data_IF_072589625221
#
_entry.id   IF_072589625221
#
_cell.length_a   1.000
_cell.length_b   1.000
_cell.length_c   1.000
_cell.angle_alpha   90.00
_cell.angle_beta   90.00
_cell.angle_gamma   90.00
#
_symmetry.space_group_name_H-M   'P 1'
#
loop_
_entity.id
_entity.type
_entity.pdbx_description
1 polymer ?
#
# COMPACT_ATOMS: atom_id res chain seq x y z
N UNK A 1 -13.46 3.98 -34.02
CA UNK A 1 -14.51 4.21 -33.68
C UNK A 1 -15.25 3.09 -33.80
N UNK A 2 -15.47 2.12 -32.49
CA UNK A 2 -15.78 1.04 -32.00
C UNK A 2 -17.17 1.54 -31.44
N UNK A 3 -18.15 0.80 -32.34
CA UNK A 3 -19.70 0.69 -31.41
C UNK A 3 -19.73 -0.36 -30.73
N UNK A 4 -19.92 0.16 -29.55
CA UNK A 4 -20.56 -1.39 -28.77
C UNK A 4 -22.48 -1.12 -28.83
N UNK A 5 -22.89 -2.05 -29.21
CA UNK A 5 -24.14 -2.41 -29.77
C UNK A 5 -24.83 -2.81 -28.00
N UNK A 6 -25.72 -1.84 -27.43
CA UNK A 6 -26.36 -2.59 -26.34
C UNK A 6 -27.68 -3.16 -26.71
N UNK A 7 -27.85 -4.55 -26.65
CA UNK A 7 -29.41 -4.85 -26.98
C UNK A 7 -29.82 -5.13 -25.71
N UNK A 8 -31.23 -4.44 -25.49
CA UNK A 8 -31.97 -4.47 -24.41
C UNK A 8 -32.82 -5.76 -24.69
N UNK A 9 -33.21 -6.40 -23.90
CA UNK A 9 -34.11 -7.68 -24.29
C UNK A 9 -34.94 -7.26 -23.11
N UNK A 10 -35.61 -6.62 -23.32
CA UNK A 10 -37.36 -6.69 -22.33
C UNK A 10 -37.67 -7.64 -21.86
N UNK A 11 -37.74 -7.59 -20.32
CA UNK A 11 -38.24 -9.01 -18.92
C UNK A 11 -37.18 -10.23 -18.48
N UNK A 12 -36.88 -9.48 -17.47
CA UNK A 12 -36.75 -10.59 -16.22
C UNK A 12 -35.36 -9.28 -15.33
N UNK A 13 -36.16 -8.41 -14.61
CA UNK A 13 -35.44 -7.57 -13.46
C UNK A 13 -34.63 -6.58 -14.44
N UNK A 14 -34.04 -5.66 -13.54
CA UNK A 14 -33.21 -4.34 -14.38
C UNK A 14 -32.10 -4.93 -13.77
N UNK A 15 -31.13 -6.10 -13.94
CA UNK A 15 -30.35 -6.78 -13.49
C UNK A 15 -29.72 -6.36 -14.86
N UNK A 16 -28.21 -5.76 -14.60
CA UNK A 16 -27.15 -5.66 -15.93
C UNK A 16 -25.30 -6.28 -14.90
N UNK A 17 -25.20 -6.68 -16.22
CA UNK A 17 -24.21 -7.50 -16.09
C UNK A 17 -22.89 -6.04 -17.19
N UNK A 18 -21.94 -6.47 -15.73
CA UNK A 18 -20.28 -5.77 -16.26
C UNK A 18 -19.30 -5.77 -16.33
N UNK A 19 -17.96 -5.74 -16.97
CA UNK A 19 -16.74 -6.40 -16.78
C UNK A 19 -15.98 -5.32 -16.95
N UNK A 20 -14.94 -5.44 -16.18
CA UNK A 20 -13.33 -4.58 -16.28
C UNK A 20 -11.95 -5.22 -16.13
N UNK A 21 -11.19 -4.82 -16.44
CA UNK A 21 -9.58 -5.17 -16.15
C UNK A 21 -8.73 -4.91 -14.55
N UNK A 22 -9.01 -6.00 -14.20
CA UNK A 22 -8.79 -5.35 -13.01
C UNK A 22 -7.20 -6.74 -12.94
N UNK A 23 -5.67 -5.88 -12.63
CA UNK A 23 -4.73 -6.75 -12.52
C UNK A 23 -4.32 -7.43 -13.69
N UNK A 24 -4.81 -7.21 -14.72
CA UNK A 24 -4.41 -8.43 -15.97
C UNK A 24 -5.35 -9.66 -15.76
N UNK A 25 -6.83 -9.72 -15.05
CA UNK A 25 -7.48 -10.12 -15.40
C UNK A 25 -8.91 -9.69 -15.00
N UNK A 26 -9.92 -10.28 -15.64
CA UNK A 26 -11.46 -9.63 -16.45
C UNK A 26 -12.17 -10.11 -14.95
N UNK A 27 -12.46 -8.93 -14.23
CA UNK A 27 -14.21 -9.24 -13.32
C UNK A 27 -15.10 -9.14 -13.93
N UNK A 28 -15.61 -9.80 -13.76
CA UNK A 28 -17.52 -9.75 -14.01
C UNK A 28 -18.57 -9.70 -13.27
N UNK A 29 -19.57 -9.20 -13.30
CA UNK A 29 -20.60 -9.62 -12.37
C UNK A 29 -21.75 -8.75 -12.60
N UNK A 30 -22.95 -9.24 -12.14
CA UNK A 30 -23.91 -8.65 -11.95
C UNK A 30 -24.46 -8.02 -10.95
N UNK A 31 -25.02 -6.76 -11.56
CA UNK A 31 -25.67 -6.09 -10.27
C UNK A 31 -27.05 -5.42 -10.56
N UNK A 32 -27.54 -5.78 -9.67
CA UNK A 32 -29.35 -5.03 -9.78
C UNK A 32 -29.35 -3.22 -10.07
N UNK A 33 -29.56 -2.71 -10.73
CA UNK A 33 -29.74 -1.16 -11.26
C UNK A 33 -31.05 -0.37 -11.30
N UNK A 34 -32.14 -1.26 -10.58
CA UNK A 34 -33.27 -0.93 -9.83
C UNK A 34 -33.19 0.42 -9.40
N UNK A 35 -31.89 0.60 -8.90
CA UNK A 35 -31.52 1.90 -7.45
C UNK A 35 -31.92 3.10 -8.01
N UNK A 36 -32.83 3.86 -8.67
CA UNK A 36 -33.25 5.09 -9.26
C UNK A 36 -33.24 5.72 -8.78
N UNK A 37 -32.66 6.17 -7.50
CA UNK A 37 -32.95 7.15 -6.84
C UNK A 37 -31.86 8.43 -6.77
N UNK A 38 -32.12 9.80 -6.93
CA UNK A 38 -31.29 10.84 -7.63
C UNK A 38 -31.00 10.91 -6.47
N UNK A 39 -29.51 10.46 -5.68
CA UNK A 39 -28.49 11.19 -4.58
C UNK A 39 -28.30 12.25 -4.81
N UNK A 40 -28.53 13.82 -4.11
CA UNK A 40 -28.31 14.91 -4.56
C UNK A 40 -26.69 15.33 -4.51
N UNK A 41 -25.96 16.03 -4.87
CA UNK A 41 -25.15 16.32 -5.23
C UNK A 41 -23.90 16.79 -3.68
N UNK A 42 -24.43 17.56 -3.02
CA UNK A 42 -24.36 17.70 -1.96
C UNK A 42 -25.19 16.65 -0.55
N UNK A 43 -24.79 15.51 -0.56
CA UNK A 43 -25.16 14.26 0.51
C UNK A 43 -25.72 15.06 1.73
N UNK A 44 -27.49 14.97 2.25
CA UNK A 44 -27.26 15.00 3.75
C UNK A 44 -27.33 13.50 4.47
N UNK A 45 -27.36 13.45 5.49
CA UNK A 45 -28.05 12.44 6.41
C UNK A 45 -29.09 11.62 6.02
N UNK A 46 -30.23 12.20 5.33
CA UNK A 46 -31.31 11.48 4.90
C UNK A 46 -31.05 10.65 3.74
N UNK A 47 -30.24 11.51 2.75
CA UNK A 47 -29.82 11.17 1.37
C UNK A 47 -29.67 9.88 1.64
N UNK A 48 -28.61 9.47 2.75
CA UNK A 48 -27.71 8.26 2.90
C UNK A 48 -28.28 7.51 3.55
N UNK A 49 -29.79 7.44 4.48
CA UNK A 49 -30.75 6.70 4.82
C UNK A 49 -31.45 5.99 3.85
N UNK A 50 -31.70 7.13 3.09
CA UNK A 50 -32.57 6.55 1.64
C UNK A 50 -32.11 6.01 1.09
N UNK A 51 -30.71 5.87 0.52
CA UNK A 51 -30.04 4.99 -0.26
C UNK A 51 -30.07 3.73 0.65
N UNK A 52 -29.59 3.91 1.63
CA UNK A 52 -29.57 2.11 2.71
C UNK A 52 -30.56 1.72 2.55
N UNK A 53 -31.80 2.22 2.52
CA UNK A 53 -33.01 1.93 2.80
C UNK A 53 -33.57 1.29 1.60
N UNK A 54 -33.26 2.19 0.34
CA UNK A 54 -33.76 1.81 -1.33
C UNK A 54 -32.51 0.31 -1.18
N UNK A 55 -31.08 0.41 -1.13
CA UNK A 55 -30.32 -0.54 -1.80
C UNK A 55 -30.58 -2.13 -1.07
N UNK A 56 -30.79 -1.83 0.06
CA UNK A 56 -31.53 -3.29 0.67
C UNK A 56 -32.45 -4.13 0.34
N UNK A 57 -33.44 -2.90 -0.59
CA UNK A 57 -34.38 -3.16 -1.09
C UNK A 57 -34.34 -4.19 -2.13
N UNK A 58 -32.86 -4.26 -2.54
CA UNK A 58 -32.92 -4.78 -3.87
C UNK A 58 -31.90 -6.50 -4.14
N UNK A 59 -31.24 -7.21 -4.75
CA UNK A 59 -30.58 -8.24 -5.27
C UNK A 59 -29.36 -7.85 -5.08
N UNK A 60 -28.78 -7.57 -4.00
CA UNK A 60 -27.02 -7.45 -4.31
C UNK A 60 -26.37 -8.04 -3.59
N UNK A 61 -26.97 -9.72 -3.45
CA UNK A 61 -25.87 -10.11 -2.94
C UNK A 61 -25.58 -11.22 -3.95
N UNK A 62 -25.50 -11.57 -5.20
CA UNK A 62 -24.79 -11.89 -6.56
C UNK A 62 -23.60 -11.23 -6.80
N UNK A 63 -23.88 -9.99 -6.56
CA UNK A 63 -22.55 -8.98 -6.73
C UNK A 63 -21.50 -8.88 -5.37
N UNK A 64 -22.11 -8.96 -4.37
CA UNK A 64 -21.14 -9.12 -3.16
C UNK A 64 -20.60 -10.65 -3.48
N UNK A 65 -21.13 -11.79 -3.72
CA UNK A 65 -20.92 -12.98 -4.22
C UNK A 65 -19.49 -13.10 -5.10
N UNK A 66 -19.59 -12.87 -5.65
CA UNK A 66 -18.34 -12.62 -7.38
C UNK A 66 -17.27 -11.55 -6.62
N UNK A 67 -17.39 -10.31 -5.84
CA UNK A 67 -16.67 -9.92 -5.31
C UNK A 67 -15.75 -10.47 -4.53
N UNK A 68 -16.47 -11.41 -3.16
CA UNK A 68 -15.84 -12.40 -2.06
C UNK A 68 -14.95 -13.51 -2.97
N UNK A 69 -16.18 -14.07 -3.68
CA UNK A 69 -15.55 -15.08 -4.75
C UNK A 69 -13.98 -14.83 -5.52
N UNK A 70 -14.03 -13.42 -5.68
CA UNK A 70 -12.90 -13.04 -6.40
C UNK A 70 -11.53 -12.80 -5.67
N UNK A 71 -12.20 -12.20 -4.34
CA UNK A 71 -11.06 -11.55 -3.05
C UNK A 71 -10.34 -13.17 -3.24
N UNK A 72 -10.75 -14.10 -2.82
CA UNK A 72 -10.30 -15.93 -2.68
C UNK A 72 -10.17 -16.07 -3.73
N UNK A 73 -10.25 -16.38 -4.85
CA UNK A 73 -9.66 -16.84 -6.15
C UNK A 73 -8.00 -16.29 -6.39
N UNK A 74 -8.35 -14.72 -5.81
CA UNK A 74 -6.95 -14.16 -6.43
C UNK A 74 -5.92 -13.49 -5.06
N UNK A 75 -6.54 -13.93 -3.61
CA UNK A 75 -5.75 -13.81 -2.61
C UNK A 75 -5.62 -12.46 -1.95
N UNK A 76 -6.52 -11.36 -2.51
CA UNK A 76 -6.54 -10.14 -2.37
C UNK A 76 -6.47 -9.58 -0.91
N UNK A 77 -5.33 -9.03 -0.45
CA UNK A 77 -5.13 -8.16 0.58
C UNK A 77 -6.38 -7.50 0.91
N UNK A 78 -7.00 -6.68 2.21
CA UNK A 78 -8.43 -5.94 2.67
C UNK A 78 -7.98 -4.88 1.46
N UNK A 79 -6.56 -4.17 1.16
CA UNK A 79 -6.38 -2.91 0.38
C UNK A 79 -6.66 -3.31 -0.75
N UNK A 80 -6.01 -4.31 -1.57
CA UNK A 80 -6.07 -4.52 -2.73
C UNK A 80 -7.79 -4.87 -3.34
N UNK A 81 -8.73 -5.49 -2.21
CA UNK A 81 -9.42 -5.77 -2.01
C UNK A 81 -10.71 -4.58 -2.30
N UNK A 82 -10.57 -3.70 -1.50
CA UNK A 82 -10.78 -1.89 -1.68
C UNK A 82 -10.91 -1.56 -3.16
N UNK A 83 -9.52 -2.11 -3.49
CA UNK A 83 -9.60 -1.51 -4.67
C UNK A 83 -10.35 -2.08 -5.83
N UNK A 84 -10.54 -3.30 -5.91
CA UNK A 84 -11.36 -3.90 -6.53
C UNK A 84 -12.84 -3.21 -6.29
N UNK A 85 -13.19 -3.16 -5.06
CA UNK A 85 -14.48 -2.21 -4.95
C UNK A 85 -14.88 -0.88 -5.41
N UNK A 86 -13.27 0.18 -5.69
CA UNK A 86 -13.79 1.06 -5.70
C UNK A 86 -13.61 0.98 -7.47
N UNK A 87 -13.26 0.55 -8.28
CA UNK A 87 -13.52 0.23 -9.69
C UNK A 87 -15.05 -0.56 -9.66
N UNK A 88 -15.49 -1.70 -8.86
CA UNK A 88 -16.70 -1.46 -9.19
C UNK A 88 -17.32 -0.70 -8.94
N UNK A 89 -17.49 0.23 -7.61
CA UNK A 89 -18.30 1.29 -7.56
C UNK A 89 -18.28 2.67 -8.75
N UNK A 90 -17.21 2.80 -9.48
CA UNK A 90 -16.99 3.17 -10.92
C UNK A 90 -17.69 2.93 -11.70
N UNK A 91 -18.17 1.79 -11.98
CA UNK A 91 -18.81 1.00 -12.90
C UNK A 91 -20.85 1.14 -12.58
N UNK A 92 -20.66 1.15 -11.22
CA UNK A 92 -21.85 1.13 -10.91
C UNK A 92 -22.76 2.64 -10.98
N UNK A 93 -21.85 3.85 -10.28
CA UNK A 93 -21.80 4.99 -9.79
C UNK A 93 -20.88 6.12 -10.25
N UNK A 94 -20.26 6.43 -11.63
CA UNK A 94 -18.91 6.70 -12.14
C UNK A 94 -18.47 8.13 -11.32
N UNK A 95 -17.67 7.94 -10.61
CA UNK A 95 -17.07 9.18 -9.61
C UNK A 95 -17.17 10.51 -10.60
N UNK A 96 -17.01 11.02 -11.36
CA UNK A 96 -17.28 11.71 -12.06
C UNK A 96 -18.69 12.87 -12.17
N UNK A 97 -19.74 11.39 -12.34
CA UNK A 97 -20.95 11.85 -12.44
C UNK A 97 -21.55 12.44 -11.41
N UNK A 98 -21.14 11.43 -9.99
CA UNK A 98 -21.80 11.70 -8.98
C UNK A 98 -21.08 11.63 -7.49
N UNK A 99 -20.20 11.63 -6.93
CA UNK A 99 -19.25 11.83 -5.88
C UNK A 99 -19.57 11.28 -4.63
N UNK A 100 -20.84 11.55 -4.50
CA UNK A 100 -21.58 11.41 -3.62
C UNK A 100 -22.03 9.79 -3.67
N UNK A 101 -22.75 9.05 -4.75
CA UNK A 101 -23.14 8.24 -4.77
C UNK A 101 -22.51 6.89 -5.07
N UNK A 102 -21.33 7.56 -5.70
CA UNK A 102 -19.92 6.78 -5.76
C UNK A 102 -19.24 6.05 -4.14
N UNK A 103 -19.22 7.11 -3.16
CA UNK A 103 -19.12 7.03 -2.07
C UNK A 103 -19.61 6.16 -1.47
N UNK A 104 -21.20 6.22 -1.23
CA UNK A 104 -21.91 5.30 -1.08
C UNK A 104 -21.87 3.86 -1.68
N UNK A 105 -21.49 3.81 -2.88
CA UNK A 105 -21.26 2.36 -3.47
C UNK A 105 -20.15 1.65 -2.51
N UNK A 106 -19.14 2.92 -2.49
CA UNK A 106 -18.39 2.03 -1.86
C UNK A 106 -18.29 1.35 -0.25
N UNK A 107 -18.69 2.01 0.12
CA UNK A 107 -18.66 2.18 1.73
C UNK A 107 -20.57 1.04 1.71
N UNK A 108 -21.20 0.37 1.17
CA UNK A 108 -21.75 -0.34 1.13
C UNK A 108 -21.27 -1.85 0.74
N UNK A 109 -20.66 -1.86 -0.32
CA UNK A 109 -20.09 -3.27 -0.87
C UNK A 109 -18.96 -3.45 0.43
N UNK A 110 -17.76 -2.50 0.65
CA UNK A 110 -17.58 -2.74 1.78
C UNK A 110 -17.52 -3.10 2.87
N UNK A 111 -19.06 -2.83 3.50
CA UNK A 111 -19.96 -3.15 4.79
C UNK A 111 -20.48 -3.99 4.27
N UNK A 112 -21.13 -4.72 3.39
CA UNK A 112 -21.62 -6.02 2.95
C UNK A 112 -20.71 -6.99 2.86
N UNK A 113 -19.41 -7.05 2.59
CA UNK A 113 -18.17 -8.01 2.50
C UNK A 113 -17.89 -8.36 4.36
N UNK A 114 -18.13 -7.62 5.26
CA UNK A 114 -18.11 -8.17 6.60
C UNK A 114 -17.35 -7.09 7.53
N UNK A 115 -16.65 -5.68 6.74
CA UNK A 115 -15.93 -4.65 7.28
C UNK A 115 -16.91 -3.39 7.86
N UNK A 116 -16.30 -3.42 9.30
CA UNK A 116 -17.06 -2.41 10.14
C UNK A 116 -16.99 -1.14 9.76
N UNK A 117 -17.37 -0.22 8.49
CA UNK A 117 -17.26 0.94 7.75
C UNK A 117 -18.28 1.60 8.05
N UNK A 118 -18.21 3.23 8.31
CA UNK A 118 -18.96 3.89 8.78
C UNK A 118 -18.67 5.38 7.30
N UNK A 119 -20.01 6.17 7.85
CA UNK A 119 -20.05 7.37 6.77
C UNK A 119 -20.40 8.58 8.48
N UNK A 120 -19.97 9.77 7.82
CA UNK A 120 -19.84 10.95 8.81
C UNK A 120 -19.85 12.00 7.30
N UNK A 121 -20.59 13.09 7.51
CA UNK A 121 -20.64 14.29 7.03
C UNK A 121 -20.70 15.50 7.53
N UNK A 122 -19.47 16.45 6.67
CA UNK A 122 -19.34 17.47 7.49
C UNK A 122 -20.08 18.52 7.51
N UNK A 123 -20.37 19.41 7.93
CA UNK A 123 -20.77 21.03 7.75
C UNK A 123 -20.80 21.31 6.38
N UNK A 124 -19.76 21.51 5.37
CA UNK A 124 -20.33 21.75 4.19
C UNK A 124 -20.68 20.59 3.20
N UNK A 125 -21.42 19.71 3.69
CA UNK A 125 -22.24 18.30 3.18
C UNK A 125 -20.48 17.39 2.09
N UNK A 126 -19.56 17.45 2.64
CA UNK A 126 -18.87 16.69 2.94
C UNK A 126 -19.01 15.05 3.22
N UNK A 127 -19.30 14.26 2.21
CA UNK A 127 -19.24 12.82 2.94
C UNK A 127 -17.77 11.91 3.04
N UNK A 128 -17.38 11.77 4.46
CA UNK A 128 -16.63 11.18 4.92
C UNK A 128 -16.72 9.87 5.07
N UNK A 129 -15.77 8.90 4.32
CA UNK A 129 -15.93 7.29 4.57
C UNK A 129 -14.79 6.74 5.37
N UNK A 130 -15.31 6.02 6.70
CA UNK A 130 -14.16 5.42 7.24
C UNK A 130 -14.44 3.90 7.63
N UNK A 131 -13.46 3.39 7.81
CA UNK A 131 -13.46 1.89 8.27
C UNK A 131 -12.78 1.23 9.31
N UNK A 132 -13.23 0.58 10.08
CA UNK A 132 -12.75 -0.29 11.24
C UNK A 132 -11.43 -0.63 10.87
N UNK A 133 -10.08 -0.14 11.84
CA UNK A 133 -8.80 -0.25 11.72
C UNK A 133 -8.42 -0.78 13.23
N UNK A 134 -7.66 -2.04 13.30
CA UNK A 134 -6.81 -1.83 14.84
C UNK A 134 -5.18 -2.06 14.63
N UNK A 135 -4.59 -1.18 13.25
CA UNK A 135 -3.30 -1.43 13.50
C UNK A 135 -2.73 0.15 13.79
N UNK A 136 -1.37 0.40 13.87
CA UNK A 136 -1.11 1.43 14.17
C UNK A 136 -0.72 2.41 13.01
N UNK A 137 -1.83 2.89 12.33
CA UNK A 137 -1.84 4.26 11.54
C UNK A 137 -2.37 5.25 11.87
N UNK A 138 -1.53 6.16 11.67
CA UNK A 138 -1.80 7.58 12.19
C UNK A 138 -1.64 8.64 11.34
N UNK A 139 -0.56 8.15 10.31
CA UNK A 139 -0.79 9.44 8.81
C UNK A 139 -2.23 9.55 8.40
N UNK A 140 -3.02 9.28 8.26
CA UNK A 140 -4.35 9.58 7.97
C UNK A 140 -5.51 10.23 8.82
N UNK A 141 -6.28 10.97 8.72
CA UNK A 141 -7.50 11.48 9.58
C UNK A 141 -8.16 9.98 10.04
N UNK A 142 -8.66 10.18 11.25
CA UNK A 142 -9.44 9.20 12.00
C UNK A 142 -10.40 9.58 13.30
N UNK A 143 -11.27 8.73 13.73
CA UNK A 143 -11.81 9.06 14.74
C UNK A 143 -11.86 8.51 15.61
N UNK A 144 -12.33 7.96 17.19
CA UNK A 144 -12.51 6.76 18.05
C UNK A 144 -13.79 6.49 18.42
N UNK A 145 -14.06 5.94 18.35
CA UNK A 145 -16.15 5.80 18.60
C UNK A 145 -15.63 4.34 19.43
N UNK A 146 -15.91 4.06 20.67
CA UNK A 146 -16.53 3.00 21.70
C UNK A 146 -14.65 2.02 21.68
N UNK A 147 -13.49 2.69 21.77
CA UNK A 147 -12.56 2.45 21.99
C UNK A 147 -12.05 1.70 20.33
N UNK A 148 -12.70 1.73 19.47
CA UNK A 148 -12.37 1.08 17.96
C UNK A 148 -12.18 2.17 17.04
N UNK A 149 -10.84 2.48 16.17
CA UNK A 149 -10.27 3.59 15.74
C UNK A 149 -11.18 3.08 14.57
N UNK A 150 -11.26 4.20 13.48
CA UNK A 150 -11.79 4.57 12.36
C UNK A 150 -11.34 5.18 11.45
N UNK A 151 -10.78 4.61 10.35
CA UNK A 151 -9.52 5.04 9.40
C UNK A 151 -10.13 5.88 8.30
N UNK A 152 -9.98 6.91 7.91
CA UNK A 152 -10.32 7.80 6.79
C UNK A 152 -10.01 7.45 5.15
N UNK A 153 -10.59 6.60 4.25
CA UNK A 153 -10.67 6.60 3.15
C UNK A 153 -10.67 7.61 2.00
N UNK A 154 -11.30 7.81 2.16
CA UNK A 154 -11.73 9.26 0.84
C UNK A 154 -11.19 10.80 0.85
N UNK A 155 -10.42 11.00 2.38
CA UNK A 155 -9.98 12.35 2.47
C UNK A 155 -9.19 12.94 1.03
N UNK A 156 -8.05 12.22 0.30
CA UNK A 156 -7.57 12.38 -0.61
C UNK A 156 -8.41 12.89 -1.72
N UNK A 157 -9.57 12.60 -1.44
CA UNK A 157 -10.67 12.84 -2.87
C UNK A 157 -10.87 14.41 -2.73
N UNK A 158 -10.38 15.28 -1.84
CA UNK A 158 -10.68 16.80 -0.93
C UNK A 158 -9.57 17.28 -1.21
N UNK A 159 -9.45 18.11 -1.88
CA UNK A 159 -8.59 18.93 -1.97
C UNK A 159 -8.19 19.90 -1.27
N UNK A 160 -7.07 20.57 -0.11
CA UNK A 160 -7.27 21.46 1.31
C UNK A 160 -8.52 21.36 2.47
N UNK A 161 -8.78 20.00 2.46
CA UNK A 161 -9.43 19.67 3.54
C UNK A 161 -9.35 19.41 4.80
N UNK A 162 -9.96 20.69 5.50
CA UNK A 162 -9.13 20.21 6.93
C UNK A 162 -10.07 19.33 8.16
N UNK A 163 -9.98 17.93 8.52
CA UNK A 163 -11.00 17.59 8.98
C UNK A 163 -11.38 18.20 10.58
N UNK A 164 -10.06 18.66 11.04
CA UNK A 164 -10.20 19.15 12.23
C UNK A 164 -11.13 20.67 12.44
N UNK A 165 -10.95 21.65 11.27
CA UNK A 165 -11.93 23.07 10.86
C UNK A 165 -13.40 22.42 10.59
N UNK A 166 -13.43 21.43 10.07
CA UNK A 166 -14.94 21.04 9.08
C UNK A 166 -14.97 19.34 9.85
N UNK A 167 -15.48 19.36 11.20
CA UNK A 167 -15.41 18.34 11.58
C UNK A 167 -16.79 17.44 11.22
N UNK A 168 -16.34 16.11 10.84
CA UNK A 168 -17.68 15.50 10.08
C UNK A 168 -18.70 14.63 11.83
N UNK A 169 -19.94 14.69 11.34
CA UNK A 169 -20.89 14.09 12.27
C UNK A 169 -20.92 12.84 11.64
N UNK A 170 -20.79 11.93 12.58
CA UNK A 170 -21.37 10.68 12.22
C UNK A 170 -23.03 9.94 11.67
N UNK A 171 -23.32 9.44 10.87
CA UNK A 171 -24.58 9.05 10.08
C UNK A 171 -24.49 7.35 10.67
N UNK A 172 -25.39 7.39 11.87
CA UNK A 172 -25.63 6.10 12.54
C UNK A 172 -26.40 4.94 12.04
N UNK A 173 -25.29 4.41 10.83
CA UNK A 173 -25.97 3.25 10.26
C UNK A 173 -25.12 1.99 10.75
N UNK A 174 -25.99 0.99 11.38
CA UNK A 174 -24.89 -0.29 11.45
C UNK A 174 -26.04 -1.31 10.00
N UNK A 175 -24.70 -1.78 9.57
CA UNK A 175 -25.11 -2.84 8.47
C UNK A 175 -24.95 -4.00 9.51
N UNK A 176 -25.61 -4.83 9.29
CA UNK A 176 -25.63 -6.02 10.10
C UNK A 176 -24.41 -6.87 9.32
N UNK A 177 -23.63 -7.61 10.20
CA UNK A 177 -22.84 -8.60 9.98
C UNK A 177 -21.02 -8.00 9.31
N UNK A 178 -21.63 -6.67 9.32
CA UNK A 178 -20.28 -5.84 9.42
C UNK A 178 -19.61 -5.09 10.59
N UNK A 179 -18.64 -6.26 10.90
CA UNK A 179 -18.16 -6.56 12.45
C UNK A 179 -16.21 -6.71 12.06
N UNK A 180 -15.72 -6.63 10.87
CA UNK A 180 -14.29 -6.68 10.51
C UNK A 180 -13.52 -5.51 10.79
N UNK A 181 -12.66 -5.99 11.20
CA UNK A 181 -11.09 -4.75 11.20
C UNK A 181 -11.01 -4.84 9.82
N UNK A 182 -10.25 -3.31 9.48
CA UNK A 182 -9.90 -3.86 7.97
C UNK A 182 -8.44 -3.26 7.85
N UNK A 183 -7.73 -4.28 7.68
CA UNK A 183 -6.05 -4.84 7.26
C UNK A 183 -5.11 -3.74 6.47
N UNK A 184 -4.30 -2.83 6.51
CA UNK A 184 -3.46 -2.15 5.56
C UNK A 184 -2.16 -2.91 5.13
N UNK A 185 -1.78 -4.90 5.19
CA UNK A 185 -1.07 -5.38 5.30
C UNK A 185 -1.24 -5.84 3.99
N UNK A 186 -0.10 -5.19 3.15
CA UNK A 186 -0.06 -5.82 2.17
C UNK A 186 0.87 -7.33 2.01
N UNK A 187 -0.05 -8.51 1.54
CA UNK A 187 1.05 -9.95 1.85
C UNK A 187 1.39 -10.19 0.81
N UNK A 188 0.85 -9.72 -0.74
CA UNK A 188 0.76 -10.02 -2.24
C UNK A 188 0.76 -9.24 -2.58
N UNK A 189 1.02 -8.80 -3.96
CA UNK A 189 1.23 -7.53 -5.13
C UNK A 189 0.64 -8.94 -6.23
N UNK A 190 -0.75 -8.13 -6.76
CA UNK A 190 -1.33 -8.92 -8.04
C UNK A 190 -0.39 -9.62 -9.12
N UNK A 191 -0.74 -10.47 -9.69
CA UNK A 191 -0.12 -11.21 -10.69
C UNK A 191 -0.55 -10.18 -12.14
N UNK A 192 0.05 -9.39 -12.78
CA UNK A 192 -0.20 -8.10 -13.52
C UNK A 192 -0.28 -8.85 -15.53
N UNK A 193 -0.37 -8.55 -15.91
CA UNK A 193 -0.21 -8.99 -17.06
C UNK A 193 1.18 -8.84 -18.10
N UNK A 194 1.77 -10.29 -18.47
CA UNK A 194 3.40 -10.32 -18.66
C UNK A 194 3.90 -9.06 -19.36
N UNK A 195 2.89 -8.99 -20.70
CA UNK A 195 3.10 -7.48 -21.40
C UNK A 195 3.18 -6.17 -20.74
N UNK A 196 2.14 -5.98 -19.87
CA UNK A 196 2.13 -4.52 -19.35
C UNK A 196 3.31 -3.86 -18.38
N UNK A 197 4.77 -5.05 -18.03
CA UNK A 197 5.63 -4.99 -17.45
C UNK A 197 6.62 -4.07 -18.22
N UNK A 198 7.15 -2.82 -18.01
CA UNK A 198 8.67 -1.93 -18.78
C UNK A 198 9.77 -2.13 -18.22
N UNK A 199 10.80 -2.48 -18.97
CA UNK A 199 12.08 -2.88 -18.45
C UNK A 199 12.38 -1.66 -18.04
N UNK A 200 13.39 -1.42 -17.27
CA UNK A 200 14.01 -0.28 -16.62
C UNK A 200 15.30 -0.59 -16.38
N UNK A 201 16.46 -0.16 -16.74
CA UNK A 201 17.64 -0.43 -16.09
C UNK A 201 18.00 0.73 -15.49
N UNK A 202 18.46 -0.49 -14.69
CA UNK A 202 19.85 0.13 -13.13
C UNK A 202 20.90 -0.33 -13.40
N UNK A 203 21.88 0.17 -13.04
CA UNK A 203 22.97 0.35 -12.52
C UNK A 203 24.16 0.58 -11.79
N UNK A 204 25.20 0.07 -11.55
CA UNK A 204 26.08 0.63 -9.75
C UNK A 204 27.18 0.11 -9.82
N UNK A 205 28.07 0.86 -9.66
CA UNK A 205 29.89 0.32 -9.10
C UNK A 205 29.65 -0.07 -8.27
N UNK A 206 30.59 -1.75 -7.88
CA UNK A 206 31.21 -1.91 -6.60
C UNK A 206 32.47 -2.82 -7.21
N UNK A 207 33.41 -2.06 -6.43
CA UNK A 207 34.55 -2.29 -6.49
C UNK A 207 34.77 -1.57 -8.19
N UNK A 208 35.91 -2.42 -9.02
CA UNK A 208 36.32 -2.39 -10.22
C UNK A 208 35.13 -2.25 -11.66
N UNK A 209 33.95 -3.41 -10.68
CA UNK A 209 32.91 -3.76 -12.09
C UNK A 209 31.66 -3.16 -11.80
N UNK A 210 31.47 -2.94 -12.96
CA UNK A 210 30.15 -2.12 -13.16
C UNK A 210 29.14 -3.44 -13.52
N UNK A 211 28.02 -3.25 -12.35
CA UNK A 211 27.06 -4.11 -12.89
C UNK A 211 25.65 -3.46 -13.32
N UNK A 212 25.13 -4.38 -13.87
CA UNK A 212 23.66 -3.96 -14.90
C UNK A 212 22.58 -4.48 -14.73
N UNK A 213 21.27 -4.06 -14.46
CA UNK A 213 20.31 -4.64 -14.33
C UNK A 213 19.25 -4.65 -15.24
N UNK A 214 17.95 -5.51 -16.34
CA UNK A 214 17.28 -5.08 -16.99
C UNK A 214 16.17 -5.89 -15.97
N UNK A 215 15.60 -4.83 -15.11
CA UNK A 215 14.53 -5.02 -13.80
C UNK A 215 13.02 -4.60 -14.82
N UNK A 216 12.11 -5.58 -14.68
CA UNK A 216 10.70 -5.25 -15.12
C UNK A 216 9.70 -4.65 -13.75
N UNK A 217 9.40 -3.75 -14.27
CA UNK A 217 8.22 -2.70 -13.27
C UNK A 217 7.17 -2.97 -13.86
N UNK A 218 5.93 -2.75 -13.07
CA UNK A 218 4.58 -2.32 -13.50
C UNK A 218 3.79 -1.18 -12.92
N UNK A 219 3.49 -0.21 -14.03
CA UNK A 219 2.85 0.92 -13.79
C UNK A 219 1.76 0.83 -12.67
N UNK A 220 1.09 0.05 -12.66
CA UNK A 220 0.10 -0.38 -11.77
C UNK A 220 -0.32 -0.53 -10.30
N UNK A 221 1.39 -0.48 -9.95
CA UNK A 221 2.00 -0.44 -8.58
C UNK A 221 1.67 0.45 -8.11
N UNK A 222 2.45 1.91 -8.91
CA UNK A 222 1.76 3.33 -8.87
C UNK A 222 0.26 3.39 -7.88
N UNK A 223 -0.69 3.15 -9.16
CA UNK A 223 -1.95 3.08 -8.85
C UNK A 223 -2.19 2.39 -7.18
N UNK A 224 -2.02 1.40 -7.13
CA UNK A 224 -2.38 0.62 -5.92
C UNK A 224 -1.48 1.48 -5.00
N UNK A 225 -0.71 2.18 -4.92
CA UNK A 225 -0.10 2.55 -3.34
C UNK A 225 -0.56 3.99 -3.59
N UNK A 226 -1.18 4.98 -4.58
CA UNK A 226 -1.47 6.33 -4.92
C UNK A 226 -1.97 6.74 -3.54
N UNK A 227 -2.74 5.88 -2.97
CA UNK A 227 -3.86 6.42 -1.76
C UNK A 227 -3.53 5.80 -0.41
N UNK A 228 -2.59 4.99 -0.34
CA UNK A 228 -2.18 4.26 0.55
C UNK A 228 -1.34 4.84 1.73
N UNK A 229 -1.95 4.92 2.59
CA UNK A 229 -1.46 5.37 4.13
C UNK A 229 0.30 5.28 4.36
N UNK A 230 0.89 6.21 4.93
CA UNK A 230 1.89 5.73 5.66
C UNK A 230 1.69 4.63 7.19
N UNK A 231 2.77 3.51 6.77
CA UNK A 231 1.70 2.51 8.03
C UNK A 231 3.02 2.46 8.95
N UNK A 232 2.54 1.51 9.55
CA UNK A 232 3.99 0.58 10.76
C UNK A 232 5.16 0.33 9.41
N UNK A 233 6.25 0.16 10.46
CA UNK A 233 7.44 -0.13 9.51
C UNK A 233 7.37 -1.70 9.35
N UNK A 234 7.12 -2.17 10.45
CA UNK A 234 6.53 -3.48 9.95
C UNK A 234 6.11 -3.89 8.84
N UNK A 235 5.29 -3.06 8.22
CA UNK A 235 4.02 -3.66 7.47
C UNK A 235 4.73 -2.89 6.17
N UNK A 236 4.97 -1.75 6.31
CA UNK A 236 6.08 -0.99 5.16
C UNK A 236 7.26 -1.98 4.21
N UNK A 237 8.25 -2.03 5.51
CA UNK A 237 9.24 -2.97 5.14
C UNK A 237 8.97 -4.69 4.74
N UNK A 238 8.15 -4.92 4.70
CA UNK A 238 7.43 -6.23 4.55
C UNK A 238 6.35 -6.33 3.13
N UNK A 239 6.28 -5.03 2.46
CA UNK A 239 5.94 -4.74 0.97
C UNK A 239 6.56 -5.95 -0.31
N UNK A 240 5.91 -7.15 -0.43
CA UNK A 240 6.81 -8.03 -1.63
C UNK A 240 6.50 -7.13 -2.96
N UNK A 241 7.84 -7.28 -3.81
CA UNK A 241 7.42 -7.16 -5.33
C UNK A 241 6.73 -7.93 -6.14
N UNK A 242 6.40 -7.45 -6.67
CA UNK A 242 5.59 -8.14 -7.89
C UNK A 242 6.31 -9.85 -8.70
N UNK A 243 5.26 -10.59 -9.47
CA UNK A 243 5.83 -11.70 -9.37
C UNK A 243 7.44 -11.21 -10.47
N UNK A 244 6.79 -10.97 -11.28
CA UNK A 244 8.23 -10.38 -12.74
C UNK A 244 9.13 -9.35 -12.62
N UNK A 245 8.85 -8.47 -11.10
CA UNK A 245 9.84 -7.50 -10.44
C UNK A 245 10.62 -8.79 -10.22
N UNK A 246 10.38 -9.49 -9.10
CA UNK A 246 11.24 -10.23 -8.53
C UNK A 246 11.67 -11.43 -9.17
N UNK A 247 11.27 -12.08 -10.36
CA UNK A 247 11.97 -12.83 -11.26
C UNK A 247 13.04 -12.09 -11.87
N UNK A 248 13.12 -10.54 -12.04
CA UNK A 248 13.94 -9.85 -13.20
C UNK A 248 15.06 -9.48 -12.43
N UNK A 249 14.89 -9.26 -10.86
CA UNK A 249 16.05 -8.45 -10.03
C UNK A 249 16.47 -9.50 -9.05
N UNK A 250 16.01 -10.73 -8.41
CA UNK A 250 16.34 -11.33 -7.29
C UNK A 250 17.58 -12.49 -7.56
N UNK A 251 16.91 -13.27 -8.97
CA UNK A 251 18.14 -14.17 -9.13
C UNK A 251 19.88 -13.69 -9.68
N UNK A 252 19.39 -12.45 -10.14
CA UNK A 252 20.80 -11.41 -10.77
C UNK A 252 21.53 -11.44 -9.34
N UNK A 253 20.62 -10.77 -8.35
CA UNK A 253 20.84 -10.64 -7.44
C UNK A 253 22.44 -11.39 -6.40
N UNK A 254 21.36 -12.83 -6.50
CA UNK A 254 21.72 -13.75 -5.86
C UNK A 254 22.95 -14.41 -6.69
N UNK A 255 22.81 -14.13 -8.16
CA UNK A 255 24.28 -15.02 -8.59
C UNK A 255 25.22 -14.08 -8.18
N UNK A 256 24.77 -12.77 -8.65
CA UNK A 256 26.39 -11.86 -7.97
C UNK A 256 26.45 -11.96 -6.66
N UNK A 257 26.01 -12.23 -5.97
CA UNK A 257 26.72 -12.26 -4.25
C UNK A 257 27.33 -14.24 -4.25
N UNK A 258 26.92 -14.65 -4.88
CA UNK A 258 26.90 -15.82 -4.83
C UNK A 258 28.87 -16.61 -4.62
N UNK A 259 29.26 -17.10 -3.66
CA UNK A 259 30.54 -16.85 -3.17
C UNK A 259 31.21 -15.91 -2.67
N UNK A 260 30.95 -14.98 -2.54
CA UNK A 260 30.98 -13.95 -1.25
C UNK A 260 30.88 -13.97 -0.01
N UNK A 261 31.64 -13.77 1.11
CA UNK A 261 31.41 -13.55 1.72
C UNK A 261 30.45 -12.73 2.47
N UNK A 262 29.59 -13.30 3.65
CA UNK A 262 28.58 -12.41 4.22
C UNK A 262 28.56 -11.09 4.32
N UNK A 263 29.75 -10.80 4.63
CA UNK A 263 30.26 -9.27 5.06
C UNK A 263 29.90 -8.42 3.61
N UNK A 264 30.58 -9.34 2.52
CA UNK A 264 30.84 -8.50 0.84
C UNK A 264 29.54 -8.22 0.52
N UNK A 265 28.96 -9.31 0.58
CA UNK A 265 27.72 -9.63 -0.29
C UNK A 265 26.49 -8.91 0.45
N UNK A 266 26.42 -8.30 1.67
CA UNK A 266 25.24 -7.54 2.44
C UNK A 266 26.14 -5.85 1.54
N UNK A 267 27.22 -5.70 1.79
CA UNK A 267 27.77 -4.62 1.42
C UNK A 267 27.56 -4.54 -0.58
N UNK A 268 27.15 -5.48 -0.78
CA UNK A 268 27.19 -5.10 -2.48
C UNK A 268 25.85 -4.48 -2.60
N UNK A 269 25.05 -5.27 -1.84
CA UNK A 269 23.38 -4.97 -1.61
C UNK A 269 23.28 -3.65 -1.17
N UNK A 270 23.57 -3.20 -0.01
CA UNK A 270 23.70 -1.92 0.44
C UNK A 270 24.65 -0.70 -0.53
N UNK A 271 25.74 -1.13 -1.29
CA UNK A 271 25.78 -0.35 -2.58
C UNK A 271 25.08 -0.11 -3.60
N UNK A 272 23.94 -1.29 -3.99
CA UNK A 272 23.03 -1.55 -4.89
C UNK A 272 22.09 -0.44 -4.23
N UNK A 273 21.75 -0.24 -2.88
CA UNK A 273 20.74 0.48 -3.11
C UNK A 273 21.40 2.22 -2.70
N UNK A 274 22.19 2.43 -2.22
CA UNK A 274 22.61 3.38 -2.15
C UNK A 274 23.37 4.59 -4.01
N UNK A 275 23.30 3.95 -4.50
CA UNK A 275 24.02 4.07 -5.93
C UNK A 275 23.27 3.94 -7.36
N UNK A 276 22.10 3.10 -7.22
CA UNK A 276 21.21 2.57 -8.49
C UNK A 276 20.38 3.48 -8.58
N UNK A 277 20.01 4.78 -7.81
CA UNK A 277 19.01 5.71 -7.49
C UNK A 277 19.72 6.64 -7.45
N UNK A 278 19.31 8.28 -7.83
CA UNK A 278 19.33 9.54 -7.17
C UNK A 278 18.51 9.36 -6.22
N UNK A 279 18.99 10.54 -5.28
CA UNK A 279 18.86 11.19 -4.21
C UNK A 279 17.83 12.50 -4.31
N UNK A 280 16.78 12.52 -3.52
CA UNK A 280 15.68 13.67 -3.56
C UNK A 280 15.12 13.42 -2.62
N UNK A 281 14.32 14.29 -1.26
CA UNK A 281 13.76 14.32 -0.36
C UNK A 281 12.20 14.31 -0.64
N UNK A 282 11.81 13.85 0.03
CA UNK A 282 9.96 13.69 -0.05
C UNK A 282 9.56 14.97 -0.23
N UNK A 283 10.15 15.70 0.74
CA UNK A 283 9.15 17.23 0.53
C UNK A 283 9.46 18.00 -0.64
N UNK A 284 10.46 17.52 -1.00
CA UNK A 284 11.46 18.18 -2.64
C UNK A 284 10.55 17.38 -3.73
N UNK A 285 10.16 15.98 -3.44
CA UNK A 285 9.95 15.05 -4.68
C UNK A 285 8.25 15.21 -4.65
N UNK A 286 7.74 14.75 -3.43
CA UNK A 286 6.47 14.71 -3.46
C UNK A 286 5.31 16.20 -2.92
N UNK A 287 6.10 16.83 -2.07
CA UNK A 287 5.33 17.68 -1.42
C UNK A 287 5.06 17.58 0.09
N UNK A 288 5.18 15.88 0.07
CA UNK A 288 4.72 15.34 1.38
C UNK A 288 5.74 14.34 1.56
N UNK A 289 5.74 13.61 3.05
CA UNK A 289 6.17 12.77 3.57
C UNK A 289 5.67 11.44 2.57
N UNK A 290 5.76 10.51 1.77
CA UNK A 290 5.33 9.16 0.96
C UNK A 290 6.64 8.52 0.52
N UNK A 291 7.02 7.48 1.50
CA UNK A 291 6.80 6.07 1.72
C UNK A 291 6.45 5.37 0.52
N UNK A 292 7.76 5.06 -0.25
CA UNK A 292 7.54 4.10 -1.49
C UNK A 292 8.21 2.23 -1.31
N UNK A 293 6.83 1.89 -1.61
CA UNK A 293 7.22 0.53 -1.99
C UNK A 293 8.35 -0.08 -2.20
N UNK A 294 8.81 -1.55 -2.00
CA UNK A 294 10.29 -1.41 -3.04
C UNK A 294 10.08 -1.91 -4.16
N UNK A 295 9.17 -1.99 -4.72
CA UNK A 295 9.25 -1.58 -6.67
C UNK A 295 8.68 -0.26 -6.78
N UNK A 296 7.98 0.31 -6.16
CA UNK A 296 7.80 1.76 -6.59
C UNK A 296 9.78 2.67 -6.05
N UNK A 297 10.58 2.16 -5.25
CA UNK A 297 11.56 2.57 -5.24
C UNK A 297 12.31 2.09 -6.41
N UNK A 298 12.30 0.68 -7.00
CA UNK A 298 12.93 0.40 -8.44
C UNK A 298 12.43 1.05 -9.72
N UNK A 299 11.22 1.90 -9.41
CA UNK A 299 10.66 2.61 -10.49
C UNK A 299 10.94 4.15 -10.02
N UNK A 300 11.06 4.50 -9.28
CA UNK A 300 11.25 6.03 -9.44
C UNK A 300 12.75 6.30 -9.69
N UNK A 301 13.02 7.79 -10.63
CA UNK A 301 14.41 8.42 -10.57
C UNK A 301 15.18 8.74 -9.39
N UNK A 302 14.23 9.35 -8.73
CA UNK A 302 14.61 9.90 -7.01
C UNK A 302 14.09 8.98 -5.49
N UNK A 303 15.01 8.81 -4.53
CA UNK A 303 14.41 8.22 -3.42
C UNK A 303 15.37 8.55 -2.22
N UNK A 304 14.29 8.62 -1.24
CA UNK A 304 15.19 9.33 -0.31
C UNK A 304 15.47 8.00 0.98
N UNK A 305 15.51 8.32 2.43
CA UNK A 305 16.11 7.27 3.20
C UNK A 305 14.85 5.86 3.64
N UNK A 306 14.02 6.65 3.24
CA UNK A 306 12.91 5.76 4.19
C UNK A 306 12.93 4.63 2.93
N UNK A 307 12.33 5.06 1.73
CA UNK A 307 12.43 4.43 0.83
C UNK A 307 14.28 2.95 0.29
N UNK A 308 14.68 3.57 0.79
CA UNK A 308 16.44 3.10 0.28
C UNK A 308 16.63 2.20 1.53
N UNK A 309 15.95 2.09 2.50
CA UNK A 309 16.19 1.43 4.70
C UNK A 309 14.69 0.26 3.89
N UNK A 310 14.14 0.40 3.15
CA UNK A 310 13.20 -0.61 3.11
C UNK A 310 13.41 -1.75 1.97
N UNK A 311 13.87 -1.22 0.76
CA UNK A 311 14.77 -1.88 -0.75
C UNK A 311 15.75 -2.71 0.49
N UNK A 312 16.79 -1.82 0.53
CA UNK A 312 17.95 -2.72 1.14
C UNK A 312 17.12 -4.15 2.28
N UNK A 313 16.39 -3.73 3.33
CA UNK A 313 15.87 -4.66 4.32
C UNK A 313 15.26 -5.81 3.32
N UNK A 314 14.04 -5.47 2.59
CA UNK A 314 13.83 -6.27 2.11
C UNK A 314 14.83 -7.14 1.12
N UNK A 315 15.88 -6.69 0.26
CA UNK A 315 16.80 -7.38 -0.42
C UNK A 315 17.63 -8.36 0.01
N UNK A 316 17.96 -7.67 1.58
CA UNK A 316 18.65 -8.90 3.06
C UNK A 316 17.99 -9.93 3.21
N UNK A 317 16.49 -9.23 3.55
CA UNK A 317 15.57 -10.49 3.50
C UNK A 317 15.25 -11.48 3.29
N UNK A 318 15.14 -11.23 1.49
CA UNK A 318 14.88 -12.40 0.40
C UNK A 318 16.17 -13.08 -0.17
N UNK A 319 17.51 -12.42 0.32
CA UNK A 319 18.89 -13.19 -0.41
C UNK A 319 19.45 -13.92 0.80
N UNK A 320 19.56 -13.78 2.36
CA UNK A 320 20.02 -13.64 3.37
C UNK A 320 19.40 -14.19 4.53
N UNK A 321 18.31 -13.85 4.46
CA UNK A 321 17.49 -13.96 5.19
C UNK A 321 17.62 -13.93 6.78
N UNK A 322 18.85 -12.93 6.92
CA UNK A 322 19.38 -12.11 8.22
C UNK A 322 18.68 -11.73 9.16
N UNK A 323 18.62 -11.84 11.07
CA UNK A 323 17.78 -10.83 11.80
C UNK A 323 18.29 -9.47 11.30
N UNK A 324 17.55 -8.50 11.72
CA UNK A 324 17.71 -6.94 11.25
C UNK A 324 16.71 -5.88 11.96
N UNK A 325 17.32 -4.75 12.11
CA UNK A 325 16.80 -3.74 13.30
C UNK A 325 16.48 -2.79 12.17
N UNK A 326 15.46 -1.94 12.16
CA UNK A 326 15.13 -0.54 11.55
C UNK A 326 15.54 0.61 12.57
N UNK A 327 16.60 1.15 12.47
CA UNK A 327 16.76 2.17 13.38
C UNK A 327 16.58 3.67 13.05
N UNK A 328 15.57 4.28 13.07
CA UNK A 328 14.68 5.97 13.16
C UNK A 328 15.36 6.76 14.16
N UNK A 329 15.85 7.50 13.43
CA UNK A 329 16.58 8.98 14.24
C UNK A 329 15.53 10.06 13.69
N UNK A 330 15.56 11.45 14.39
CA UNK A 330 14.61 11.88 14.34
C UNK A 330 14.57 12.68 12.35
N UNK A 331 15.33 12.37 11.86
CA UNK A 331 15.82 13.47 10.71
C UNK A 331 16.43 12.20 9.88
N UNK A 332 15.80 10.55 10.26
CA UNK A 332 16.83 9.67 9.40
C UNK A 332 16.72 8.18 9.93
N UNK A 333 16.53 7.38 8.62
CA UNK A 333 16.00 6.19 9.26
C UNK A 333 17.17 5.26 8.73
N UNK A 334 17.79 4.10 8.86
CA UNK A 334 18.82 3.29 9.05
C UNK A 334 18.86 1.50 9.14
N UNK A 335 19.16 0.78 8.91
CA UNK A 335 19.37 -0.62 8.71
C UNK A 335 20.53 -0.76 9.61
N UNK A 336 20.44 -1.92 10.58
CA UNK A 336 21.48 -2.76 11.58
C UNK A 336 21.17 -4.28 11.47
N UNK A 337 22.22 -5.03 10.65
CA UNK A 337 21.84 -6.59 10.04
C UNK A 337 22.44 -7.11 11.10
N UNK A 338 22.59 -8.13 11.77
CA UNK A 338 23.18 -8.88 12.42
C UNK A 338 23.92 -10.07 11.67
N UNK A 339 25.39 -10.04 12.00
CA UNK A 339 26.22 -10.69 11.51
C UNK A 339 26.79 -12.19 12.41
N UNK A 340 27.33 -13.06 11.65
CA UNK A 340 28.15 -14.02 12.90
C UNK A 340 28.82 -13.44 13.66
N UNK A 341 29.88 -12.26 13.11
CA UNK A 341 30.72 -11.05 14.02
C UNK A 341 30.83 -10.05 13.50
N UNK A 342 30.26 -8.96 14.66
CA UNK A 342 29.85 -8.05 14.49
C UNK A 342 31.33 -7.51 13.67
N UNK A 343 30.96 -6.33 13.21
CA UNK A 343 31.59 -5.47 12.40
C UNK A 343 31.42 -4.53 12.58
N UNK A 344 32.93 -3.27 12.71
CA UNK A 344 32.55 -2.25 13.39
C UNK A 344 32.35 -1.61 14.21
N UNK A 345 31.40 -0.46 14.97
CA UNK A 345 30.76 -0.57 16.08
C UNK A 345 29.17 -1.13 16.53
N UNK A 346 29.17 -1.90 16.94
CA UNK A 346 28.13 -2.78 17.39
C UNK A 346 27.09 -2.15 17.73
N UNK A 347 25.88 -2.29 17.43
CA UNK A 347 24.23 -1.61 18.24
C UNK A 347 23.93 -2.81 18.83
N UNK A 348 23.85 -2.77 20.13
CA UNK A 348 23.09 -3.97 21.27
C UNK A 348 21.29 -3.33 21.35
N UNK A 349 21.12 -4.70 20.99
CA UNK A 349 19.40 -4.51 20.76
C UNK A 349 18.82 -5.74 21.32
N UNK A 350 17.94 -6.01 22.60
CA UNK A 350 17.51 -7.42 23.04
C UNK A 350 18.72 -8.38 23.19
N UNK A 351 19.84 -8.21 23.56
CA UNK A 351 20.79 -8.83 24.00
C UNK A 351 21.83 -9.73 22.92
N UNK A 352 21.52 -8.83 21.76
CA UNK A 352 21.88 -9.40 20.05
C UNK A 352 22.36 -8.10 19.39
N UNK A 353 23.98 -8.24 19.26
CA UNK A 353 24.65 -7.37 18.40
C UNK A 353 24.39 -7.55 16.91
N UNK A 354 24.21 -6.03 16.11
CA UNK A 354 23.71 -5.79 15.02
C UNK A 354 25.01 -4.81 14.50
N UNK A 355 25.27 -4.62 13.14
CA UNK A 355 26.29 -4.07 12.53
C UNK A 355 25.61 -2.89 11.70
N UNK A 356 25.82 -1.50 11.85
CA UNK A 356 25.10 -0.66 10.45
C UNK A 356 25.67 -0.71 9.48
N UNK A 357 24.27 -0.86 8.66
CA UNK A 357 24.14 -0.57 7.13
C UNK A 357 23.77 0.38 6.70
N UNK A 358 24.51 1.03 6.21
CA UNK A 358 23.96 2.51 5.93
C UNK A 358 23.38 2.41 4.40
N UNK A 359 21.86 2.52 3.96
CA UNK A 359 21.35 2.09 2.30
C UNK A 359 21.82 3.85 2.01
N UNK A 360 21.55 4.59 2.25
CA UNK A 360 21.13 5.78 1.84
C UNK A 360 22.74 6.40 1.38
N UNK A 361 22.95 7.46 0.86
CA UNK A 361 24.19 8.11 0.29
C UNK A 361 24.24 9.48 1.07
N UNK A 362 25.59 9.19 1.89
CA UNK A 362 25.88 10.28 3.28
C UNK A 362 27.42 10.99 2.63
N UNK A 363 27.19 11.98 3.07
CA UNK A 363 28.72 13.14 2.84
C UNK A 363 29.75 11.75 3.06
N UNK A 364 29.97 10.91 4.27
CA UNK A 364 31.00 10.05 4.47
C UNK A 364 30.69 8.92 3.74
N UNK A 365 31.60 8.61 2.61
CA UNK A 365 31.85 7.08 2.43
C UNK A 365 31.75 5.73 3.49
N UNK A 366 30.66 5.56 4.17
CA UNK A 366 30.34 4.54 5.20
C UNK A 366 30.91 2.92 4.52
N UNK A 367 31.18 1.95 5.33
CA UNK A 367 31.63 0.93 5.26
C UNK A 367 30.63 0.30 6.50
N UNK A 368 30.00 -0.94 6.34
CA UNK A 368 29.42 -1.48 6.94
C UNK A 368 30.20 -1.64 8.83
N UNK A 369 29.52 -1.21 9.58
CA UNK A 369 29.43 -0.58 11.16
C UNK A 369 30.37 0.30 11.69
N UNK A 370 29.90 1.14 10.04
CA UNK A 370 29.93 2.94 10.45
C UNK A 370 28.88 4.00 10.87
N UNK A 371 28.16 4.88 11.00
CA UNK A 371 27.25 5.82 11.40
C UNK A 371 27.53 7.08 10.76
N UNK A 372 27.41 7.47 10.43
CA UNK A 372 27.88 9.28 10.09
C UNK A 372 28.28 10.01 11.20
N UNK A 373 28.81 11.00 11.39
CA UNK A 373 29.25 11.78 12.29
C UNK A 373 28.03 12.77 13.07
N UNK A 374 27.26 12.38 12.35
CA UNK A 374 25.92 13.57 12.82
C UNK A 374 24.99 12.41 13.39
N UNK A 375 25.06 11.33 13.15
CA UNK A 375 23.79 9.99 13.91
C UNK A 375 24.58 9.69 14.91
N UNK A 376 26.21 9.86 15.64
CA UNK A 376 27.14 9.46 16.45
C UNK A 376 26.48 9.53 18.12
N UNK A 377 25.83 10.92 17.91
CA UNK A 377 25.39 11.38 19.05
C UNK A 377 24.29 11.50 19.14
N UNK A 378 23.20 11.24 18.20
CA UNK A 378 21.65 11.81 18.54
C UNK A 378 20.87 9.44 18.50
N UNK A 379 20.21 10.20 19.99
CA UNK A 379 19.54 9.14 20.03
C UNK A 379 18.52 8.71 18.65
N UNK A 380 18.20 7.09 19.08
CA UNK A 380 17.70 6.08 18.11
C UNK A 380 16.25 5.53 18.71
N UNK A 381 15.15 5.22 17.61
CA UNK A 381 14.15 4.20 18.53
C UNK A 381 14.52 3.33 17.49
N UNK A 382 14.18 2.15 18.09
CA UNK A 382 14.23 0.51 16.89
C UNK A 382 12.68 0.40 16.53
N UNK A 383 12.29 0.60 15.70
CA UNK A 383 11.13 1.14 14.97
C UNK A 383 10.85 -0.32 14.66
N UNK A 384 11.35 -1.54 14.00
CA UNK A 384 11.09 -2.62 13.55
C UNK A 384 12.62 -3.59 13.79
N UNK A 385 11.89 -5.06 14.43
CA UNK A 385 12.81 -6.12 14.55
C UNK A 385 12.01 -7.42 13.49
N UNK A 386 13.62 -7.31 12.87
CA UNK A 386 12.80 -8.81 12.14
C UNK A 386 14.30 -10.13 12.64
N UNK A 387 13.54 -10.78 12.92
CA UNK A 387 13.90 -12.49 13.69
C UNK A 387 13.29 -13.29 12.79
N UNK A 388 13.75 -13.91 11.67
CA UNK A 388 13.63 -15.45 10.72
C UNK A 388 13.23 -16.51 11.43
N UNK A 389 13.70 -17.08 13.17
CA UNK A 389 13.98 -17.59 13.74
C UNK A 389 12.65 -17.72 14.57
N UNK A 390 11.86 -15.94 14.89
CA UNK A 390 11.20 -15.98 15.21
C UNK A 390 9.27 -16.51 14.54
N UNK A 391 8.55 -17.08 15.49
CA UNK A 391 7.31 -17.59 14.97
C UNK A 391 6.92 -15.74 14.21
N UNK A 392 6.29 -16.13 13.05
CA UNK A 392 5.33 -15.22 12.23
C UNK A 392 3.92 -15.16 12.75
N UNK A 393 4.18 -13.87 13.54
CA UNK A 393 2.65 -13.15 14.16
C UNK A 393 1.55 -13.30 13.33
#
# INVERSE_FOLDING_TARGET
MALFFSVAAYGQGNKASFCFDFYGNTFCAEADTSLNSTIHQKISPQDINNFYTGINGLDYKPLIGSLLAWREKYQLNDWLYYQLIRKTAEQLSPKNVNYGRYTLYKWYLLSNSGFDARLAITPENRIIFYVYNNEDIADIPFFMVDGKKYMCLNYHDYAHADLHQDPPMPVPIKVAGATHAFSYLITRLPDFKPDSYVAKQLQFQYGNTMYHFDVKLNNEVKNIFANYPGVDFSYYFNIPLSRETYSSLIPPLRKNVKGMSQKKGIDYLMRFTRYAFLYEDDEQNFGKEKRMSPEETLFSEYSDCDDRAALFFYLVKEIYDLPMIAMLYPTHITIAVQFDKPIGQPIVYRGRTYSVCEPTLQPEDLKIGQLSSKLKKQAYQVVYSYDPSAPTQ
#
